data_IF_369464273507
#
_entry.id   IF_369464273507
#
_cell.length_a   1.000
_cell.length_b   1.000
_cell.length_c   1.000
_cell.angle_alpha   90.00
_cell.angle_beta   90.00
_cell.angle_gamma   90.00
#
_symmetry.space_group_name_H-M   'P 1'
#
loop_
_entity.id
_entity.type
_entity.pdbx_description
1 polymer ?
#
# COMPACT_ATOMS: atom_id res chain seq x y z
N UNK A 1 -9.85 -15.11 4.93
CA UNK A 1 -10.32 -15.52 5.84
C UNK A 1 -12.15 -15.24 5.56
N UNK A 2 -12.68 -15.85 6.39
CA UNK A 2 -13.94 -15.49 6.48
C UNK A 2 -14.49 -14.41 7.50
N UNK A 3 -15.48 -13.07 6.62
CA UNK A 3 -15.99 -12.48 7.54
C UNK A 3 -17.51 -12.41 7.63
N UNK A 4 -18.00 -12.15 8.52
CA UNK A 4 -19.29 -12.40 9.39
C UNK A 4 -19.58 -10.73 9.03
N UNK A 5 -20.44 -10.19 8.37
CA UNK A 5 -21.55 -9.37 8.01
C UNK A 5 -21.73 -8.72 9.39
N UNK A 6 -22.14 -7.56 9.62
CA UNK A 6 -22.23 -6.86 11.32
C UNK A 6 -23.85 -6.86 11.08
N UNK A 7 -24.52 -7.24 12.17
CA UNK A 7 -25.94 -7.09 11.86
C UNK A 7 -26.82 -5.93 11.52
N UNK A 8 -26.41 -4.45 11.80
CA UNK A 8 -26.85 -3.66 11.41
C UNK A 8 -26.48 -3.21 10.02
N UNK A 9 -25.96 -4.15 9.13
CA UNK A 9 -26.05 -4.23 7.66
C UNK A 9 -26.51 -5.05 7.25
N UNK A 10 -27.52 -4.94 6.23
CA UNK A 10 -28.28 -5.84 5.29
C UNK A 10 -27.45 -7.06 4.81
N UNK A 11 -28.37 -7.96 4.19
CA UNK A 11 -28.08 -8.79 3.70
C UNK A 11 -26.81 -8.36 2.39
N UNK A 12 -26.04 -9.30 2.10
CA UNK A 12 -25.42 -9.49 1.03
C UNK A 12 -26.12 -10.49 -0.10
N UNK A 13 -26.38 -9.74 -1.63
CA UNK A 13 -26.82 -10.30 -2.65
C UNK A 13 -25.44 -10.58 -3.58
N UNK A 14 -25.09 -9.35 -3.98
CA UNK A 14 -23.39 -9.37 -4.63
C UNK A 14 -23.06 -8.43 -4.46
N UNK A 15 -21.47 -8.78 -4.67
CA UNK A 15 -20.11 -7.94 -4.24
C UNK A 15 -20.17 -7.48 -5.67
N UNK A 16 -19.95 -6.05 -5.56
CA UNK A 16 -20.11 -4.63 -6.58
C UNK A 16 -18.59 -4.79 -7.39
N UNK A 17 -18.08 -4.27 -5.79
CA UNK A 17 -16.67 -3.76 -6.55
C UNK A 17 -15.53 -3.79 -4.81
N UNK A 18 -14.28 -4.75 -5.15
CA UNK A 18 -13.76 -4.57 -3.44
C UNK A 18 -12.06 -3.96 -3.66
N UNK A 19 -11.93 -3.24 -2.89
CA UNK A 19 -10.65 -2.69 -2.87
C UNK A 19 -9.85 -2.90 -1.39
N UNK A 20 -9.05 -2.93 -1.67
CA UNK A 20 -7.92 -2.94 0.07
C UNK A 20 -6.68 -2.44 -0.23
N UNK A 21 -5.96 -1.90 1.16
CA UNK A 21 -4.63 -2.22 0.80
C UNK A 21 -3.67 -2.87 1.86
N UNK A 22 -2.42 -2.81 1.75
CA UNK A 22 -1.50 -3.16 3.29
C UNK A 22 -1.27 -2.33 3.57
N UNK A 23 -1.33 -2.07 4.96
CA UNK A 23 -1.01 -1.12 6.62
C UNK A 23 0.03 -2.33 7.09
N UNK A 24 1.51 -1.50 7.14
CA UNK A 24 2.26 -2.72 8.45
C UNK A 24 2.08 -1.72 9.64
N UNK A 25 1.82 -2.31 10.82
CA UNK A 25 2.19 -1.61 12.59
C UNK A 25 3.42 -2.00 12.67
N UNK A 26 4.19 -2.42 12.65
CA UNK A 26 5.43 -3.04 13.07
C UNK A 26 6.17 -3.64 12.26
N UNK A 27 7.34 -3.52 12.39
CA UNK A 27 8.71 -3.99 11.51
C UNK A 27 9.79 -4.49 13.05
N UNK A 28 9.91 -5.59 13.26
CA UNK A 28 11.37 -6.24 14.37
C UNK A 28 12.09 -7.34 13.17
N UNK A 29 14.06 -6.16 13.32
CA UNK A 29 14.43 -7.23 13.11
C UNK A 29 15.29 -7.59 14.11
N UNK A 30 15.84 -9.08 14.04
CA UNK A 30 17.00 -9.94 14.92
C UNK A 30 18.06 -10.42 14.02
N UNK A 31 19.11 -9.86 13.95
CA UNK A 31 19.49 -10.40 12.89
C UNK A 31 19.31 -10.73 11.53
N UNK A 32 19.28 -11.89 11.08
CA UNK A 32 18.58 -12.39 9.61
C UNK A 32 17.13 -12.37 9.63
N UNK A 33 16.29 -12.43 10.97
CA UNK A 33 14.90 -12.70 10.98
C UNK A 33 14.40 -11.38 11.04
N UNK A 34 13.18 -11.37 10.20
CA UNK A 34 12.80 -10.03 10.06
C UNK A 34 11.22 -10.72 10.50
N UNK A 35 10.48 -9.86 11.37
CA UNK A 35 9.02 -10.33 12.18
C UNK A 35 8.39 -8.64 11.07
N UNK A 36 7.17 -9.37 10.55
CA UNK A 36 6.06 -7.79 10.16
C UNK A 36 4.77 -8.01 10.27
N UNK A 37 4.61 -7.43 11.41
CA UNK A 37 2.87 -7.92 11.82
C UNK A 37 2.32 -6.45 11.16
N UNK A 38 1.00 -6.85 10.47
CA UNK A 38 0.32 -5.25 9.89
C UNK A 38 -1.44 -6.00 9.73
N UNK A 39 -1.91 -5.44 8.93
CA UNK A 39 -3.48 -5.58 7.92
C UNK A 39 -3.40 -5.52 6.71
N UNK A 40 -4.09 -6.09 6.19
CA UNK A 40 -4.82 -5.94 4.70
C UNK A 40 -6.31 -5.26 4.87
N UNK A 41 -6.01 -3.55 4.74
CA UNK A 41 -7.83 -2.99 5.04
C UNK A 41 -8.63 -3.27 4.05
N UNK A 42 -9.32 -3.19 3.78
CA UNK A 42 -10.10 -3.97 2.68
C UNK A 42 -11.91 -3.41 2.85
N UNK A 43 -12.19 -2.91 1.77
CA UNK A 43 -13.45 -2.51 1.51
C UNK A 43 -14.23 -2.92 0.14
N UNK A 44 -15.39 -3.10 0.24
CA UNK A 44 -16.44 -3.91 -0.32
C UNK A 44 -17.58 -2.90 -0.40
N UNK A 45 -18.08 -2.54 -1.73
CA UNK A 45 -19.37 -2.40 -2.30
C UNK A 45 -19.76 -3.80 -2.39
N UNK A 46 -21.13 -3.77 -2.24
CA UNK A 46 -22.02 -4.71 -2.57
C UNK A 46 -23.56 -4.24 -2.35
N UNK A 47 -24.20 -5.37 -3.12
CA UNK A 47 -25.79 -5.04 -3.54
C UNK A 47 -26.77 -5.90 -2.67
N UNK A 48 -27.39 -5.03 -1.77
CA UNK A 48 -28.23 -6.06 -0.79
C UNK A 48 -29.65 -6.54 -1.30
N UNK A 49 -29.62 -7.56 -0.51
CA UNK A 49 -30.86 -8.54 -1.16
C UNK A 49 -32.43 -8.08 -1.20
N UNK A 50 -32.76 -8.23 -2.02
CA UNK A 50 -34.34 -6.93 -1.83
C UNK A 50 -35.25 -8.33 -0.88
N UNK A 51 -35.88 -7.77 -0.42
CA UNK A 51 -37.20 -8.18 0.85
C UNK A 51 -38.55 -6.87 -0.20
N UNK A 52 -38.57 -8.39 -1.30
CA UNK A 52 -40.18 -7.65 -1.26
C UNK A 52 -41.11 -7.82 -0.30
N UNK A 53 -41.40 -6.72 0.42
CA UNK A 53 -42.65 -6.58 1.20
C UNK A 53 -43.68 -5.96 0.42
N UNK A 54 -44.72 -6.28 -0.27
CA UNK A 54 -46.09 -5.94 -0.65
C UNK A 54 -45.53 -4.98 -1.75
N UNK A 55 -46.81 -4.58 -2.44
CA UNK A 55 -47.21 -3.56 -3.44
C UNK A 55 -46.67 -2.20 -3.79
N UNK A 56 -45.67 -2.02 -3.12
CA UNK A 56 -44.83 -0.56 -3.11
C UNK A 56 -44.38 -0.19 -4.54
N UNK A 57 -44.66 0.93 -5.30
CA UNK A 57 -45.04 1.61 -6.60
C UNK A 57 -43.20 1.45 -6.77
N UNK A 58 -42.67 1.38 -8.00
CA UNK A 58 -40.88 1.07 -8.29
C UNK A 58 -40.45 2.27 -8.53
N UNK A 59 -41.19 3.48 -7.86
CA UNK A 59 -40.70 4.88 -8.34
C UNK A 59 -39.67 5.39 -7.46
N UNK A 60 -39.82 4.46 -6.37
CA UNK A 60 -38.84 4.26 -4.68
C UNK A 60 -37.51 3.48 -4.83
N UNK A 61 -37.48 2.83 -5.64
CA UNK A 61 -36.59 1.28 -5.82
C UNK A 61 -35.43 1.92 -6.64
N UNK A 62 -34.64 3.54 -6.79
CA UNK A 62 -33.47 3.70 -7.22
C UNK A 62 -32.93 4.11 -6.03
N UNK A 63 -32.66 3.94 -4.62
CA UNK A 63 -32.21 5.30 -3.90
C UNK A 63 -31.08 4.46 -2.81
N UNK A 64 -31.22 3.30 -2.31
CA UNK A 64 -30.28 2.84 -1.48
C UNK A 64 -29.76 1.12 -1.47
N UNK A 65 -29.57 0.68 -3.05
CA UNK A 65 -29.21 -0.61 -3.22
C UNK A 65 -27.69 -1.07 -2.81
N UNK A 66 -26.65 -0.26 -2.87
CA UNK A 66 -25.45 -0.64 -2.45
C UNK A 66 -24.89 -0.01 -1.31
N UNK A 67 -24.54 -0.76 -0.48
CA UNK A 67 -23.84 -0.96 0.99
C UNK A 67 -22.39 -0.98 0.89
N UNK A 68 -21.59 -0.99 1.95
CA UNK A 68 -20.17 -0.60 2.14
C UNK A 68 -19.86 -0.82 3.24
N UNK A 69 -19.00 -1.94 3.29
CA UNK A 69 -18.20 -2.53 4.15
C UNK A 69 -16.94 -1.78 4.56
N UNK A 70 -16.23 -1.65 5.62
CA UNK A 70 -14.91 -1.74 5.69
C UNK A 70 -14.38 -2.48 6.50
N UNK A 71 -13.07 -2.99 6.82
CA UNK A 71 -12.67 -4.19 7.96
C UNK A 71 -11.20 -4.28 7.36
N UNK A 72 -10.71 -4.82 8.64
CA UNK A 72 -8.71 -5.06 8.38
C UNK A 72 -8.73 -6.77 8.61
N UNK A 73 -8.05 -7.68 7.93
CA UNK A 73 -7.67 -9.00 8.45
C UNK A 73 -6.49 -8.34 9.05
N UNK A 74 -5.91 -8.72 10.05
CA UNK A 74 -4.49 -9.07 10.38
C UNK A 74 -3.46 -10.07 9.73
N UNK A 75 -2.33 -9.94 9.90
CA UNK A 75 -1.61 -10.67 9.39
C UNK A 75 -0.13 -10.43 10.65
N UNK A 76 0.95 -11.68 10.54
CA UNK A 76 1.80 -11.76 11.04
C UNK A 76 2.91 -12.67 10.37
N UNK A 77 4.22 -12.35 10.02
CA UNK A 77 4.78 -12.76 9.14
C UNK A 77 5.96 -13.27 9.49
N UNK A 78 6.87 -14.25 9.22
CA UNK A 78 8.74 -14.25 9.74
C UNK A 78 9.28 -14.53 8.48
N UNK A 79 10.08 -13.47 7.97
CA UNK A 79 10.90 -13.50 6.64
C UNK A 79 12.51 -13.99 7.20
N UNK A 80 13.21 -14.62 6.30
CA UNK A 80 14.86 -14.31 6.30
C UNK A 80 15.12 -13.67 5.15
N UNK A 81 16.44 -12.73 5.92
CA UNK A 81 16.85 -11.85 4.57
C UNK A 81 18.18 -12.00 5.35
N UNK A 82 19.28 -13.13 4.45
CA UNK A 82 20.51 -13.47 4.60
C UNK A 82 21.34 -12.09 4.70
N UNK A 83 22.26 -12.79 5.70
CA UNK A 83 23.46 -11.81 5.45
C UNK A 83 23.67 -9.88 5.96
N UNK A 84 21.98 -10.08 6.77
CA UNK A 84 21.98 -8.77 7.59
C UNK A 84 22.24 -9.34 8.99
N UNK A 85 22.97 -8.38 9.35
CA UNK A 85 23.81 -8.51 10.99
C UNK A 85 22.76 -6.80 11.61
N UNK A 86 22.84 -7.30 13.47
CA UNK A 86 21.71 -6.19 14.33
C UNK A 86 22.45 -4.71 14.06
N UNK A 87 23.19 -4.48 13.25
CA UNK A 87 23.59 -2.91 13.14
C UNK A 87 22.81 -2.42 11.65
N UNK A 88 22.52 -3.57 10.86
CA UNK A 88 21.48 -2.93 9.19
C UNK A 88 20.51 -2.42 9.37
N UNK A 89 20.39 -1.65 8.85
CA UNK A 89 19.02 -1.16 8.49
C UNK A 89 18.04 -1.85 7.32
N UNK A 90 17.47 -2.63 7.66
CA UNK A 90 16.04 -3.06 7.13
C UNK A 90 15.04 -1.67 6.81
N UNK A 91 14.72 -1.85 5.47
CA UNK A 91 13.35 -1.50 4.74
C UNK A 91 13.09 -2.36 4.68
N UNK A 92 11.46 -2.02 4.00
CA UNK A 92 10.10 -3.21 3.84
C UNK A 92 9.64 -2.20 2.99
N UNK A 93 9.19 -2.85 2.15
CA UNK A 93 8.05 -2.49 0.90
C UNK A 93 7.33 -3.37 0.54
N UNK A 94 5.60 -2.68 1.01
CA UNK A 94 4.94 -4.15 0.93
C UNK A 94 3.27 -3.67 -0.37
N UNK A 95 3.14 -4.76 -0.88
CA UNK A 95 2.58 -4.61 -2.26
C UNK A 95 1.29 -5.58 -1.37
N UNK A 96 -0.23 -4.91 -2.13
CA UNK A 96 -1.29 -5.63 -2.56
C UNK A 96 -1.87 -6.59 -3.79
N UNK A 97 -1.10 -7.71 -4.01
CA UNK A 97 -0.94 -7.86 -5.43
C UNK A 97 -2.79 -8.55 -5.62
N UNK A 98 -3.13 -8.57 -4.95
CA UNK A 98 -4.61 -9.34 -5.10
C UNK A 98 -5.58 -9.13 -4.06
N UNK A 99 -6.55 -9.04 -4.07
CA UNK A 99 -7.59 -9.19 -3.34
C UNK A 99 -9.13 -9.26 -3.78
N UNK A 100 -9.33 -10.94 -3.00
CA UNK A 100 -10.65 -11.71 -3.55
C UNK A 100 -11.52 -11.34 -2.22
N UNK A 101 -13.12 -10.67 -3.38
CA UNK A 101 -13.73 -11.43 -2.02
C UNK A 101 -15.20 -11.70 -2.64
N UNK A 102 -15.26 -13.30 -2.07
CA UNK A 102 -16.25 -13.95 -2.58
C UNK A 102 -17.56 -14.46 -1.31
N UNK A 103 -18.82 -14.47 -1.96
CA UNK A 103 -20.02 -14.74 -1.06
C UNK A 103 -20.13 -16.12 -1.02
N UNK A 104 -20.04 -16.36 0.64
CA UNK A 104 -20.59 -17.84 1.22
C UNK A 104 -21.90 -17.71 1.26
N UNK A 105 -22.69 -16.72 1.67
CA UNK A 105 -24.02 -16.51 2.00
C UNK A 105 -24.24 -14.93 2.34
N UNK A 106 -25.69 -14.72 2.46
CA UNK A 106 -26.15 -13.73 2.57
C UNK A 106 -25.59 -12.85 3.63
N UNK A 107 -24.78 -13.37 4.89
CA UNK A 107 -24.15 -13.12 5.63
C UNK A 107 -22.84 -13.29 6.11
N UNK A 108 -22.52 -13.52 5.47
CA UNK A 108 -20.70 -13.99 5.27
C UNK A 108 -19.97 -13.99 3.96
N UNK A 109 -18.93 -13.33 3.91
CA UNK A 109 -18.10 -13.59 3.12
C UNK A 109 -16.46 -14.07 3.21
N UNK A 110 -16.20 -14.51 1.93
CA UNK A 110 -14.66 -14.97 1.64
C UNK A 110 -13.87 -13.94 1.77
N UNK A 111 -12.78 -13.42 2.19
CA UNK A 111 -11.70 -12.55 1.94
C UNK A 111 -10.69 -13.15 1.93
N UNK A 112 -9.90 -12.77 0.93
CA UNK A 112 -8.24 -13.13 0.47
C UNK A 112 -7.98 -12.15 -0.12
N UNK A 113 -5.98 -11.94 0.71
CA UNK A 113 -5.29 -11.12 -0.20
C UNK A 113 -4.17 -12.00 -0.50
N UNK A 114 -3.61 -11.32 -1.32
CA UNK A 114 -2.19 -11.94 -2.13
C UNK A 114 -1.30 -10.15 -1.39
N UNK A 115 -0.25 -10.89 -0.70
CA UNK A 115 0.67 -9.86 0.04
C UNK A 115 2.59 -9.89 -0.76
N UNK A 116 2.55 -8.98 -1.57
CA UNK A 116 4.30 -8.90 -1.92
C UNK A 116 4.98 -8.14 -0.71
N UNK A 117 6.12 -9.01 -0.37
CA UNK A 117 6.73 -8.04 0.61
C UNK A 117 8.42 -7.94 -0.31
N UNK A 118 8.88 -6.97 -0.10
CA UNK A 118 10.34 -6.40 -0.53
C UNK A 118 11.10 -6.39 0.75
N UNK A 119 12.52 -7.46 1.09
CA UNK A 119 13.02 -6.76 1.98
C UNK A 119 14.48 -6.34 1.46
N UNK A 120 14.90 -4.94 1.84
CA UNK A 120 16.15 -4.60 1.83
C UNK A 120 17.07 -4.24 2.76
N UNK A 121 18.59 -4.91 2.78
CA UNK A 121 19.24 -4.52 4.32
C UNK A 121 20.55 -3.40 3.72
N UNK A 122 20.43 -2.68 4.49
CA UNK A 122 21.52 -1.42 4.11
C UNK A 122 22.42 -1.57 5.40
N UNK A 123 23.97 -1.51 4.95
CA UNK A 123 24.87 -1.59 6.00
C UNK A 123 25.89 -0.43 5.44
N UNK A 124 26.47 0.43 6.52
CA UNK A 124 26.79 1.29 6.15
C UNK A 124 28.66 0.81 6.70
N UNK A 125 29.51 1.27 6.07
CA UNK A 125 30.97 0.68 6.39
C UNK A 125 32.15 1.75 6.26
N UNK A 126 32.79 1.48 7.39
CA UNK A 126 34.04 2.48 6.66
C UNK A 126 35.07 1.80 6.19
N UNK A 127 35.33 2.16 5.18
CA UNK A 127 36.46 1.89 4.14
C UNK A 127 37.97 2.85 4.80
N UNK A 128 39.00 2.08 5.24
CA UNK A 128 40.28 2.44 5.41
C UNK A 128 40.76 2.34 3.92
N UNK A 129 41.13 3.38 3.32
CA UNK A 129 42.12 3.32 2.27
C UNK A 129 43.83 3.67 2.36
N UNK A 130 44.51 3.31 1.89
CA UNK A 130 45.39 4.02 1.60
C UNK A 130 46.14 4.53 0.00
N UNK A 131 46.38 5.79 0.43
CA UNK A 131 46.21 7.02 -0.55
C UNK A 131 47.98 7.38 -1.24
N UNK A 132 48.88 6.86 -0.31
CA UNK A 132 49.69 7.31 -0.20
C UNK A 132 51.19 6.79 0.02
N UNK A 133 51.94 6.17 -0.43
CA UNK A 133 53.35 5.55 0.57
C UNK A 133 54.27 6.73 0.19
N UNK A 134 54.96 7.52 1.40
CA UNK A 134 56.03 8.33 1.03
C UNK A 134 57.47 6.89 1.49
N UNK A 135 57.52 6.37 0.37
CA UNK A 135 58.67 5.25 0.29
C UNK A 135 59.85 5.43 -0.76
N UNK A 136 60.98 6.07 -0.98
CA UNK A 136 61.78 5.84 -2.29
C UNK A 136 61.85 4.36 -2.78
N UNK A 137 61.91 3.80 -2.01
CA UNK A 137 61.80 2.80 -2.91
C UNK A 137 60.83 1.53 -3.11
N UNK A 138 59.61 2.27 -3.22
CA UNK A 138 58.18 1.58 -3.39
C UNK A 138 57.87 2.12 -4.95
N UNK A 139 57.69 1.23 -5.56
CA UNK A 139 56.47 1.66 -7.23
C UNK A 139 55.03 1.69 -6.29
N UNK A 140 54.37 2.30 -6.48
CA UNK A 140 53.06 2.37 -6.34
C UNK A 140 52.40 2.47 -7.62
N UNK A 141 50.92 1.43 -7.54
CA UNK A 141 50.30 1.10 -8.80
C UNK A 141 49.11 2.08 -8.40
N UNK A 142 48.54 3.27 -8.56
CA UNK A 142 47.33 3.81 -8.45
C UNK A 142 46.36 3.36 -9.09
N UNK A 143 44.69 2.86 -8.56
CA UNK A 143 43.85 2.65 -9.47
C UNK A 143 42.63 3.78 -8.73
N UNK A 144 41.69 3.24 -9.22
CA UNK A 144 40.25 4.19 -8.88
C UNK A 144 39.59 3.48 -8.68
N UNK A 145 38.22 4.34 -7.05
CA UNK A 145 37.46 3.00 -6.46
C UNK A 145 36.01 3.67 -7.02
N UNK A 146 34.88 3.59 -7.12
CA UNK A 146 33.70 3.93 -7.16
C UNK A 146 33.44 3.39 -5.79
N UNK A 147 33.17 4.05 -5.24
CA UNK A 147 31.61 4.16 -3.76
C UNK A 147 30.60 4.54 -4.20
N UNK A 148 29.26 4.15 -3.47
CA UNK A 148 28.21 4.96 -3.03
C UNK A 148 27.94 4.90 -1.62
N UNK A 149 28.02 6.72 -1.24
CA UNK A 149 27.51 7.43 -0.40
C UNK A 149 25.99 7.51 0.10
N UNK A 150 25.50 7.54 0.62
CA UNK A 150 24.33 7.52 1.21
C UNK A 150 24.30 9.31 1.57
N UNK A 151 23.87 10.41 1.26
CA UNK A 151 23.69 11.74 1.12
C UNK A 151 23.31 12.30 1.80
N UNK A 152 21.39 11.66 1.59
CA UNK A 152 20.23 12.36 2.73
C UNK A 152 19.49 11.51 2.23
N UNK A 153 18.38 11.80 3.64
CA UNK A 153 17.43 11.00 3.10
C UNK A 153 16.28 12.11 3.64
N UNK A 154 15.16 12.12 2.94
CA UNK A 154 14.34 12.91 3.14
C UNK A 154 12.74 12.63 3.14
N UNK A 155 12.10 12.76 4.28
CA UNK A 155 10.58 11.85 4.24
C UNK A 155 9.52 13.06 4.37
N UNK A 156 9.28 13.72 3.48
CA UNK A 156 8.06 14.86 3.37
C UNK A 156 6.47 14.46 2.88
N UNK A 157 5.39 15.04 3.78
CA UNK A 157 4.19 14.87 2.96
C UNK A 157 3.22 15.96 2.30
N UNK A 158 2.95 15.74 0.61
CA UNK A 158 2.77 16.44 -0.32
C UNK A 158 1.14 16.37 0.42
N UNK A 159 0.67 17.60 0.42
CA UNK A 159 -0.87 17.73 0.28
C UNK A 159 -1.45 18.24 -0.83
N UNK A 160 -2.30 17.46 -1.35
CA UNK A 160 -2.89 18.03 -2.64
C UNK A 160 -4.46 18.32 -2.46
N UNK A 161 -5.00 18.87 -2.99
CA UNK A 161 -6.03 19.52 -2.72
C UNK A 161 -6.73 19.97 -4.17
N UNK A 162 -7.74 19.28 -4.55
CA UNK A 162 -8.47 20.06 -6.24
C UNK A 162 -9.64 19.72 -5.56
N UNK A 163 -10.76 20.15 -6.82
CA UNK A 163 -11.83 20.24 -7.00
C UNK A 163 -12.51 19.78 -8.54
N UNK A 164 -13.16 18.79 -8.44
CA UNK A 164 -13.98 17.94 -9.41
C UNK A 164 -15.17 18.16 -9.73
N UNK A 165 -15.04 18.65 -10.43
CA UNK A 165 -16.50 19.23 -11.05
C UNK A 165 -17.19 18.28 -11.84
N UNK A 166 -18.64 18.11 -11.74
CA UNK A 166 -19.18 16.57 -12.52
C UNK A 166 -19.82 17.06 -13.66
N UNK A 167 -19.54 16.43 -14.99
CA UNK A 167 -20.12 17.05 -16.14
C UNK A 167 -21.61 17.16 -16.37
N UNK A 168 -22.29 17.93 -16.52
CA UNK A 168 -23.47 18.52 -16.70
C UNK A 168 -24.46 17.39 -17.45
N UNK A 169 -23.98 15.94 -18.29
CA UNK A 169 -24.40 15.17 -18.61
C UNK A 169 -24.39 14.11 -17.28
N UNK A 170 -23.89 14.30 -16.41
CA UNK A 170 -24.01 13.30 -15.39
C UNK A 170 -25.15 13.46 -13.90
N UNK A 171 -25.75 12.64 -13.64
CA UNK A 171 -26.65 13.01 -12.29
C UNK A 171 -26.21 13.62 -11.40
N UNK A 172 -26.40 14.19 -10.37
CA UNK A 172 -26.15 14.95 -9.00
C UNK A 172 -25.65 14.12 -8.12
N UNK A 173 -24.08 14.07 -7.55
CA UNK A 173 -24.02 13.39 -6.23
C UNK A 173 -25.42 13.46 -5.17
N UNK A 174 -26.10 11.66 -5.09
CA UNK A 174 -26.33 11.90 -3.78
C UNK A 174 -26.14 11.69 -2.56
N UNK A 175 -24.54 10.64 -3.24
CA UNK A 175 -23.66 10.44 -1.42
C UNK A 175 -22.46 10.09 -2.13
N UNK A 176 -21.53 10.49 -1.32
CA UNK A 176 -20.58 9.43 -1.78
C UNK A 176 -20.24 8.07 -0.95
N UNK A 177 -20.01 6.88 -1.74
CA UNK A 177 -20.20 5.53 -0.75
C UNK A 177 -18.56 5.31 -0.19
N UNK A 178 -17.23 5.49 -1.49
CA UNK A 178 -15.72 5.20 -1.70
C UNK A 178 -15.39 6.15 -2.06
N UNK A 179 -14.03 6.30 -1.67
CA UNK A 179 -13.24 7.22 -2.59
C UNK A 179 -11.68 6.44 -3.07
N UNK A 180 -11.45 6.22 -3.95
CA UNK A 180 -9.83 5.60 -4.49
C UNK A 180 -9.09 6.84 -4.83
N UNK A 181 -7.79 6.85 -4.40
CA UNK A 181 -6.83 7.74 -5.29
C UNK A 181 -5.54 6.71 -4.98
N UNK A 182 -5.38 7.14 -6.61
CA UNK A 182 -4.09 6.25 -7.38
C UNK A 182 -2.92 7.42 -7.60
N UNK A 183 -2.09 6.69 -7.82
CA UNK A 183 -0.68 7.70 -7.86
C UNK A 183 -0.17 7.47 -9.29
N UNK A 184 -0.46 7.96 -9.84
CA UNK A 184 0.26 7.33 -11.60
C UNK A 184 1.15 8.12 -12.38
N UNK A 185 2.08 7.47 -13.35
CA UNK A 185 3.31 8.55 -14.11
C UNK A 185 4.25 9.34 -13.33
N UNK A 186 4.48 8.95 -12.39
CA UNK A 186 5.47 9.28 -11.08
C UNK A 186 6.89 9.30 -11.79
N UNK A 187 7.26 10.44 -11.73
CA UNK A 187 8.93 10.93 -12.45
C UNK A 187 9.29 11.58 -11.56
N UNK A 188 10.75 11.66 -11.83
CA UNK A 188 11.75 12.50 -11.14
C UNK A 188 12.83 13.34 -11.88
N UNK A 189 12.87 14.55 -11.71
CA UNK A 189 14.22 14.72 -12.24
C UNK A 189 15.20 15.53 -10.70
N UNK A 190 16.56 15.40 -10.99
CA UNK A 190 17.55 15.44 -10.37
C UNK A 190 18.11 17.08 -10.51
N UNK A 191 17.74 17.66 -10.06
CA UNK A 191 19.02 18.80 -9.91
C UNK A 191 19.86 19.05 -8.61
N UNK A 192 20.75 19.98 -8.57
CA UNK A 192 21.57 20.10 -7.95
C UNK A 192 21.47 20.15 -6.03
N UNK A 193 20.55 20.57 -5.85
CA UNK A 193 20.31 20.86 -4.81
C UNK A 193 18.43 20.47 -4.58
N UNK A 194 17.67 19.99 -5.53
CA UNK A 194 16.37 19.66 -5.35
C UNK A 194 16.29 18.58 -6.26
N UNK A 195 14.82 18.24 -5.43
CA UNK A 195 14.22 16.93 -6.40
C UNK A 195 12.95 17.27 -7.21
N UNK A 196 12.60 17.44 -8.13
CA UNK A 196 11.51 17.78 -8.73
C UNK A 196 10.73 16.33 -8.80
N UNK A 197 9.55 16.37 -8.28
CA UNK A 197 8.56 14.89 -8.33
C UNK A 197 7.45 15.72 -9.47
N UNK A 198 6.78 14.56 -10.23
CA UNK A 198 5.61 14.99 -11.53
C UNK A 198 5.40 13.89 -11.45
N UNK A 199 3.43 13.56 -11.60
CA UNK A 199 2.88 12.61 -11.54
C UNK A 199 1.63 13.46 -11.48
N UNK A 200 0.38 12.05 -11.53
CA UNK A 200 -1.08 12.05 -11.83
C UNK A 200 -1.83 11.45 -10.95
N UNK A 201 -2.37 12.60 -10.49
CA UNK A 201 -3.24 11.85 -9.27
C UNK A 201 -4.74 11.72 -9.85
N UNK A 202 -5.25 9.93 -9.93
CA UNK A 202 -7.08 9.82 -10.16
C UNK A 202 -7.21 9.59 -9.02
N UNK A 203 -8.89 10.03 -9.14
CA UNK A 203 -9.65 9.45 -7.95
C UNK A 203 -10.93 9.00 -8.61
#
# INVERSE_FOLDING_TARGET
RDYVIKDNKPDVSKVVCQNGQVKLDEIKASGENIWLSGSIEFEVLYTREEVFEGDEPEENIGGNRVEHIKDAIPFQEKLVLQGVCEKDTVRVYTGLDELTVGVINSRKLSVRGIISVELYGEREENLEVAQRIDDKDVEQLMGQMKVLKLDSVVRDIVRIKNVVTLPKTKPNICKLISSLVDMRNLEYTYERDHITLTGECHA
#
